data_IF_565234284913
#
_entry.id   IF_565234284913
#
_cell.length_a   1.000
_cell.length_b   1.000
_cell.length_c   1.000
_cell.angle_alpha   90.00
_cell.angle_beta   90.00
_cell.angle_gamma   90.00
#
_symmetry.space_group_name_H-M   'P 1'
#
loop_
_entity.id
_entity.type
_entity.pdbx_description
1 polymer ?
#
# COMPACT_ATOMS: atom_id res chain seq x y z
N UNK A 1 17.53 -14.79 -3.51
CA UNK A 1 18.98 -14.27 -3.82
C UNK A 1 18.09 -14.48 -5.63
N UNK A 2 17.56 -14.57 -5.87
CA UNK A 2 16.83 -14.65 -7.39
C UNK A 2 16.88 -13.26 -8.36
N UNK A 3 16.29 -12.18 -7.10
CA UNK A 3 15.16 -10.68 -8.01
C UNK A 3 16.72 -10.81 -8.68
N UNK A 4 17.41 -10.18 -8.38
CA UNK A 4 19.00 -9.42 -9.16
C UNK A 4 19.67 -10.29 -10.19
N UNK A 5 19.37 -11.19 -10.80
CA UNK A 5 20.18 -12.37 -11.56
C UNK A 5 19.10 -12.45 -12.78
N UNK A 6 18.37 -12.02 -13.31
CA UNK A 6 17.83 -11.78 -14.86
C UNK A 6 17.64 -10.81 -15.37
N UNK A 7 17.91 -10.51 -16.69
CA UNK A 7 18.28 -9.66 -17.73
C UNK A 7 17.44 -8.47 -17.09
N UNK A 8 17.93 -6.98 -17.48
CA UNK A 8 17.08 -5.97 -17.09
C UNK A 8 15.42 -6.13 -17.89
N UNK A 9 15.60 -6.54 -18.74
CA UNK A 9 14.35 -6.99 -19.68
C UNK A 9 13.42 -7.26 -19.04
N UNK A 10 12.96 -8.43 -18.23
CA UNK A 10 12.53 -8.92 -17.29
C UNK A 10 12.60 -9.31 -16.12
N UNK A 11 12.16 -8.61 -15.59
CA UNK A 11 12.30 -8.01 -13.80
C UNK A 11 11.00 -8.92 -13.26
N UNK A 12 11.59 -10.42 -13.19
CA UNK A 12 10.28 -11.44 -12.89
C UNK A 12 10.88 -11.84 -11.24
N UNK A 13 9.14 -11.84 -10.75
CA UNK A 13 10.16 -12.50 -9.65
C UNK A 13 8.66 -13.38 -9.44
N UNK A 14 9.55 -15.13 -8.19
CA UNK A 14 8.18 -16.00 -8.10
C UNK A 14 7.64 -15.77 -7.11
N UNK A 15 6.34 -16.32 -7.62
CA UNK A 15 5.15 -16.10 -6.71
C UNK A 15 5.36 -18.27 -6.24
N UNK A 16 5.64 -18.69 -5.11
CA UNK A 16 5.51 -19.79 -4.22
C UNK A 16 4.03 -20.07 -3.30
N UNK A 17 4.23 -21.14 -2.90
CA UNK A 17 3.24 -21.50 -2.40
C UNK A 17 4.14 -22.69 -1.62
N UNK A 18 3.56 -22.61 -0.31
CA UNK A 18 4.11 -23.68 0.76
C UNK A 18 3.19 -24.62 0.99
N UNK A 19 3.19 -25.78 0.84
CA UNK A 19 2.14 -26.91 1.32
C UNK A 19 3.18 -28.45 2.03
N UNK A 20 2.17 -29.24 2.72
CA UNK A 20 2.85 -30.35 3.25
C UNK A 20 2.56 -31.26 2.27
N UNK A 21 4.13 -31.73 2.09
CA UNK A 21 4.02 -33.25 0.91
C UNK A 21 3.77 -34.08 2.38
N UNK A 22 3.00 -35.58 2.24
CA UNK A 22 3.12 -36.42 2.85
C UNK A 22 4.10 -37.74 2.06
N UNK A 23 5.27 -38.03 3.20
CA UNK A 23 6.53 -39.05 2.67
C UNK A 23 5.46 -40.11 3.73
N UNK A 24 5.47 -41.37 3.22
CA UNK A 24 4.54 -42.62 4.06
C UNK A 24 5.70 -43.00 4.89
N UNK A 25 7.52 -42.35 4.99
CA UNK A 25 8.46 -43.02 5.63
C UNK A 25 8.46 -42.03 6.74
N UNK A 26 8.42 -40.62 6.79
CA UNK A 26 8.76 -39.60 6.98
C UNK A 26 7.67 -38.67 7.81
N UNK A 27 6.57 -39.09 7.32
CA UNK A 27 5.60 -38.34 7.83
C UNK A 27 5.06 -36.82 6.91
N UNK A 28 4.84 -35.89 7.22
CA UNK A 28 4.79 -34.49 6.69
C UNK A 28 5.97 -33.86 5.95
N UNK A 29 6.46 -33.60 5.22
CA UNK A 29 7.70 -32.50 4.79
C UNK A 29 7.25 -31.70 4.50
N UNK A 30 7.76 -30.78 4.82
CA UNK A 30 7.58 -28.91 3.78
C UNK A 30 7.89 -28.77 1.89
N UNK A 31 6.83 -28.40 1.67
CA UNK A 31 7.26 -28.92 0.23
C UNK A 31 7.03 -26.93 -0.42
N UNK A 32 7.86 -26.71 -1.30
CA UNK A 32 7.28 -25.18 -2.08
C UNK A 32 7.03 -25.71 -3.36
N UNK A 33 6.12 -25.41 -4.07
CA UNK A 33 6.08 -25.03 -5.30
C UNK A 33 5.91 -23.99 -5.89
N UNK A 34 6.78 -23.13 -6.82
CA UNK A 34 6.23 -22.43 -7.69
C UNK A 34 5.53 -21.92 -8.62
N UNK A 35 4.38 -21.02 -8.81
CA UNK A 35 3.01 -20.94 -8.83
C UNK A 35 3.25 -19.88 -10.74
N UNK A 36 4.26 -19.39 -10.70
CA UNK A 36 4.41 -18.38 -11.86
C UNK A 36 5.20 -17.08 -11.60
N UNK A 37 5.78 -16.99 -12.62
CA UNK A 37 6.83 -15.69 -12.21
C UNK A 37 5.56 -14.13 -12.64
N UNK A 38 6.13 -13.26 -11.47
CA UNK A 38 5.45 -11.82 -11.05
C UNK A 38 5.90 -11.07 -11.91
N UNK A 39 5.61 -10.25 -12.97
CA UNK A 39 6.56 -8.74 -13.51
C UNK A 39 6.21 -7.43 -12.79
N UNK A 40 7.35 -7.73 -11.86
CA UNK A 40 7.23 -6.70 -11.20
C UNK A 40 7.58 -5.00 -11.46
N UNK A 41 8.19 -5.23 -12.49
CA UNK A 41 8.52 -3.59 -13.47
C UNK A 41 7.49 -3.00 -14.03
N UNK A 42 6.64 -4.51 -14.47
CA UNK A 42 5.53 -3.48 -15.24
C UNK A 42 4.20 -3.06 -14.41
N UNK A 43 4.04 -4.02 -13.54
CA UNK A 43 3.04 -3.81 -12.32
C UNK A 43 3.40 -2.67 -11.67
N UNK A 44 4.78 -2.24 -11.31
CA UNK A 44 4.96 -1.04 -10.36
C UNK A 44 4.59 0.32 -11.68
N UNK A 45 5.12 0.32 -12.61
CA UNK A 45 4.58 1.27 -13.58
C UNK A 45 3.01 1.86 -13.63
N UNK A 46 2.42 0.81 -13.80
CA UNK A 46 0.65 0.87 -13.74
C UNK A 46 0.43 1.54 -12.41
N UNK A 47 0.83 1.31 -11.48
CA UNK A 47 0.54 2.28 -9.88
C UNK A 47 0.09 3.75 -10.29
N UNK A 48 1.20 4.93 -11.18
CA UNK A 48 0.71 5.74 -11.69
C UNK A 48 -0.30 6.25 -12.51
N UNK A 49 -0.24 5.24 -13.60
CA UNK A 49 -1.14 4.88 -14.32
C UNK A 49 -2.83 4.85 -13.86
N UNK A 50 -2.64 4.16 -12.74
CA UNK A 50 -4.12 3.81 -12.02
C UNK A 50 -4.66 4.97 -11.43
N UNK A 51 -3.75 5.57 -10.41
CA UNK A 51 -4.22 7.03 -10.14
C UNK A 51 -4.32 7.90 -10.87
N UNK A 52 -3.94 8.01 -12.09
CA UNK A 52 -3.89 9.39 -13.17
C UNK A 52 -5.39 8.82 -13.84
N UNK A 53 -5.66 7.62 -14.08
CA UNK A 53 -6.91 7.26 -14.68
C UNK A 53 -7.77 7.33 -13.63
N UNK A 54 -7.88 7.15 -12.15
CA UNK A 54 -8.81 7.84 -11.16
C UNK A 54 -9.04 9.37 -11.01
N UNK A 55 -8.21 10.12 -10.93
CA UNK A 55 -8.13 11.42 -11.41
C UNK A 55 -8.64 11.67 -12.60
N UNK A 56 -8.27 11.47 -14.06
CA UNK A 56 -9.33 11.81 -15.10
C UNK A 56 -10.60 11.29 -14.89
N UNK A 57 -10.90 9.93 -14.09
CA UNK A 57 -12.65 9.75 -14.20
C UNK A 57 -13.33 10.81 -13.32
N UNK A 58 -12.45 11.23 -12.06
CA UNK A 58 -13.33 12.38 -10.84
C UNK A 58 -13.47 13.67 -12.12
N UNK A 59 -11.92 14.07 -12.78
CA UNK A 59 -12.33 15.28 -13.43
C UNK A 59 -13.34 15.25 -14.52
N UNK A 60 -13.48 14.05 -15.19
CA UNK A 60 -14.39 13.92 -16.10
C UNK A 60 -15.69 13.93 -15.60
N UNK A 61 -15.85 13.10 -14.68
CA UNK A 61 -17.42 13.26 -14.07
C UNK A 61 -18.01 13.91 -12.95
N UNK A 62 -17.01 15.49 -13.15
CA UNK A 62 -17.19 16.92 -12.82
C UNK A 62 -18.03 17.37 -14.23
N UNK A 63 -17.32 17.09 -15.49
CA UNK A 63 -17.77 17.97 -16.93
C UNK A 63 -19.25 17.66 -17.17
N UNK A 64 -19.04 15.95 -17.69
CA UNK A 64 -20.37 15.54 -17.98
C UNK A 64 -21.85 15.50 -17.11
N UNK A 65 -21.96 16.22 -16.50
CA UNK A 65 -23.00 16.64 -15.18
C UNK A 65 -23.47 15.38 -14.59
N UNK A 66 -22.62 14.43 -14.55
CA UNK A 66 -22.94 13.15 -13.22
C UNK A 66 -22.46 14.23 -12.15
N UNK A 67 -22.20 15.23 -11.93
CA UNK A 67 -21.43 15.70 -11.07
C UNK A 67 -22.29 15.83 -9.34
N UNK A 68 -23.53 15.81 -9.72
CA UNK A 68 -24.46 16.09 -8.13
C UNK A 68 -23.42 15.19 -7.15
N UNK A 69 -22.63 14.12 -7.26
CA UNK A 69 -22.80 12.95 -6.37
C UNK A 69 -21.12 13.37 -6.09
N UNK A 70 -20.27 13.67 -6.53
CA UNK A 70 -18.55 14.04 -6.19
C UNK A 70 -19.10 15.20 -5.09
N UNK A 71 -19.52 16.15 -5.82
CA UNK A 71 -20.03 17.34 -5.02
C UNK A 71 -20.95 17.32 -3.73
N UNK A 72 -21.82 16.69 -3.97
CA UNK A 72 -22.55 16.08 -2.69
C UNK A 72 -21.61 15.49 -1.77
N UNK A 73 -20.66 14.56 -1.88
CA UNK A 73 -20.03 13.68 -1.02
C UNK A 73 -18.69 14.67 -0.58
N UNK A 74 -18.22 15.53 -1.52
CA UNK A 74 -16.85 16.73 -0.85
C UNK A 74 -17.78 17.66 0.49
N UNK A 75 -18.88 18.38 -0.16
CA UNK A 75 -20.09 18.94 0.86
C UNK A 75 -20.11 18.57 1.66
N UNK A 76 -20.66 16.84 1.94
CA UNK A 76 -20.86 16.03 2.94
C UNK A 76 -19.59 15.54 4.15
N UNK A 77 -18.54 16.09 3.98
CA UNK A 77 -16.81 16.14 3.86
C UNK A 77 -16.23 14.51 4.36
N UNK A 78 -16.70 14.11 3.01
CA UNK A 78 -16.32 12.67 2.76
C UNK A 78 -15.97 12.34 1.24
N UNK A 79 -15.17 11.77 1.00
CA UNK A 79 -14.35 11.39 -0.46
C UNK A 79 -14.23 9.38 -0.72
N UNK A 80 -15.46 9.11 -0.92
CA UNK A 80 -15.77 7.47 -1.09
C UNK A 80 -14.81 7.32 -2.14
N UNK A 81 -14.42 8.04 -3.71
CA UNK A 81 -13.59 7.74 -4.52
C UNK A 81 -12.24 7.88 -3.96
N UNK A 82 -11.85 8.45 -3.32
CA UNK A 82 -10.58 8.43 -2.83
C UNK A 82 -10.01 6.94 -1.74
N UNK A 83 -11.36 6.50 -1.06
CA UNK A 83 -10.94 4.90 -0.63
C UNK A 83 -10.83 3.71 -1.20
N UNK A 84 -11.84 4.01 -2.38
CA UNK A 84 -11.58 2.95 -3.24
C UNK A 84 -10.32 2.77 -4.22
N UNK A 85 -10.20 4.16 -4.52
CA UNK A 85 -8.35 3.99 -5.70
C UNK A 85 -7.14 4.00 -4.40
N UNK A 86 -7.34 4.21 -2.81
CA UNK A 86 -6.91 3.69 -2.22
C UNK A 86 -6.90 1.93 -2.06
N UNK A 87 -7.64 1.42 -1.52
CA UNK A 87 -7.88 0.07 -1.45
C UNK A 87 -7.30 -0.67 -2.46
N UNK A 88 -7.26 0.10 -3.97
CA UNK A 88 -6.81 -1.02 -4.68
C UNK A 88 -4.95 -0.79 -5.03
N UNK A 89 -4.78 0.52 -4.86
CA UNK A 89 -3.13 0.94 -5.38
C UNK A 89 -2.53 0.96 -4.54
N UNK A 90 -3.05 1.38 -3.08
CA UNK A 90 -2.03 0.95 -1.84
C UNK A 90 -1.72 -0.23 -1.57
N UNK A 91 -2.98 -1.09 -1.51
CA UNK A 91 -3.01 -2.97 -1.62
C UNK A 91 -1.45 -3.59 -2.86
N UNK A 92 -2.16 -3.15 -4.12
CA UNK A 92 -1.08 -3.25 -4.49
C UNK A 92 0.55 -2.92 -4.28
N UNK A 93 0.44 -1.18 -4.04
CA UNK A 93 1.92 -1.11 -3.17
C UNK A 93 2.22 -1.68 -2.32
N UNK A 94 1.62 -1.85 -1.66
CA UNK A 94 2.10 -3.04 -0.43
C UNK A 94 2.19 -4.21 -0.63
N UNK A 95 1.83 -4.80 -1.76
CA UNK A 95 1.87 -6.39 -1.99
C UNK A 95 3.13 -6.01 -3.11
N UNK A 96 3.82 -5.41 -3.84
CA UNK A 96 5.34 -4.68 -4.25
C UNK A 96 5.94 -4.60 -3.41
N UNK A 97 6.07 -3.85 -2.00
CA UNK A 97 6.72 -3.94 -0.83
C UNK A 97 7.15 -5.40 -0.43
N UNK A 98 6.30 -6.21 -0.31
CA UNK A 98 6.21 -7.48 0.48
C UNK A 98 7.05 -8.53 -0.75
N UNK A 99 6.77 -8.46 -2.04
CA UNK A 99 7.57 -8.85 -3.24
C UNK A 99 9.68 -8.40 -2.87
N UNK A 100 9.46 -7.18 -2.42
CA UNK A 100 10.91 -6.77 -2.22
C UNK A 100 11.78 -7.11 -1.65
N UNK A 101 10.67 -7.56 -0.63
CA UNK A 101 11.01 -8.20 1.31
C UNK A 101 11.01 -9.68 1.35
N UNK A 102 11.49 -10.36 -0.17
CA UNK A 102 11.27 -11.63 -0.06
C UNK A 102 9.99 -12.37 0.60
N UNK A 103 9.08 -11.94 0.46
CA UNK A 103 7.69 -12.79 0.99
C UNK A 103 6.98 -13.12 -0.74
N UNK A 104 7.39 -14.26 -0.98
CA UNK A 104 6.89 -14.66 -2.46
C UNK A 104 5.76 -15.83 -2.33
N UNK A 105 5.28 -16.28 -0.33
CA UNK A 105 4.22 -16.74 -0.39
C UNK A 105 3.13 -16.17 -1.02
N UNK A 106 2.58 -16.82 -2.04
CA UNK A 106 0.70 -16.75 -2.29
C UNK A 106 -0.16 -16.68 -0.75
N UNK A 107 0.23 -17.15 0.16
CA UNK A 107 -1.40 -17.58 0.96
C UNK A 107 -0.68 -16.10 2.17
N UNK A 108 0.66 -15.62 2.64
CA UNK A 108 0.88 -14.76 2.80
C UNK A 108 0.59 -13.40 2.36
N UNK A 109 0.99 -13.22 0.87
CA UNK A 109 0.37 -12.22 0.15
C UNK A 109 -0.88 -11.51 0.16
N UNK A 110 -1.57 -12.15 -0.36
CA UNK A 110 -2.87 -12.30 0.05
C UNK A 110 -3.43 -12.31 1.34
N UNK A 111 -2.61 -12.84 2.27
CA UNK A 111 -3.62 -12.05 3.81
C UNK A 111 -2.99 -10.76 3.95
N UNK A 112 -1.78 -10.42 3.90
CA UNK A 112 -1.53 -9.16 3.74
C UNK A 112 -2.25 -7.60 3.46
N UNK A 113 -2.55 -8.02 1.35
CA UNK A 113 -3.02 -7.53 1.05
C UNK A 113 -4.48 -7.40 1.18
N UNK A 114 -5.60 -8.12 1.92
CA UNK A 114 -6.87 -8.11 2.49
C UNK A 114 -6.38 -7.28 3.90
N UNK A 115 -5.34 -7.45 4.58
CA UNK A 115 -5.31 -6.64 5.65
C UNK A 115 -5.12 -4.83 5.47
N UNK A 116 -4.16 -4.61 4.23
CA UNK A 116 -4.22 -3.52 4.05
C UNK A 116 -5.82 -2.73 3.27
N UNK A 117 -6.31 -3.47 2.32
CA UNK A 117 -7.75 -3.30 1.81
C UNK A 117 -8.53 -2.81 3.07
N UNK A 118 -8.25 -3.56 4.11
CA UNK A 118 -9.33 -3.58 5.62
C UNK A 118 -9.10 -2.19 6.21
N UNK A 119 -7.63 -1.92 6.39
CA UNK A 119 -7.31 -0.61 6.96
C UNK A 119 -7.86 0.34 5.73
N UNK A 120 -7.68 0.12 4.76
CA UNK A 120 -8.51 1.45 3.51
C UNK A 120 -10.40 1.82 4.50
N UNK A 121 -10.11 0.34 4.02
CA UNK A 121 -12.47 0.17 4.74
C UNK A 121 -12.28 0.82 5.97
N UNK A 122 -11.55 0.70 6.84
CA UNK A 122 -12.17 1.51 8.43
C UNK A 122 -11.27 2.72 8.29
N UNK A 123 -10.83 3.11 7.08
CA UNK A 123 -10.21 4.64 7.10
C UNK A 123 -11.80 5.12 6.54
N UNK A 124 -12.60 4.70 5.47
CA UNK A 124 -13.57 5.22 4.96
C UNK A 124 -14.84 5.11 5.91
N UNK A 125 -14.57 3.97 6.56
CA UNK A 125 -16.08 3.55 7.69
C UNK A 125 -15.88 5.01 8.83
N UNK A 126 -14.75 5.27 9.25
CA UNK A 126 -13.80 6.24 10.24
C UNK A 126 -14.86 8.05 8.99
N UNK A 127 -14.52 8.13 8.07
CA UNK A 127 -14.55 9.59 7.17
C UNK A 127 -16.28 9.28 7.44
N UNK A 128 -16.79 8.32 7.25
CA UNK A 128 -18.30 8.14 6.90
C UNK A 128 -19.13 8.73 8.59
N UNK A 129 -18.90 7.81 9.40
CA UNK A 129 -19.14 8.44 10.69
C UNK A 129 -19.06 9.88 11.16
N UNK A 130 -17.73 10.50 11.07
CA UNK A 130 -17.61 11.62 11.17
C UNK A 130 -18.44 12.53 10.26
N UNK A 131 -18.74 12.41 9.22
CA UNK A 131 -19.98 13.06 8.22
C UNK A 131 -21.13 12.85 8.24
N UNK A 132 -21.17 12.09 9.17
CA UNK A 132 -23.24 11.88 9.66
C UNK A 132 -23.36 12.27 11.05
N UNK A 133 -22.43 12.06 11.98
CA UNK A 133 -22.63 12.28 13.61
C UNK A 133 -21.47 12.58 14.30
N UNK A 134 -20.91 14.05 13.86
CA UNK A 134 -19.41 14.18 14.32
C UNK A 134 -19.54 14.83 16.24
N UNK A 135 -20.81 14.29 16.99
CA UNK A 135 -20.91 14.35 18.16
C UNK A 135 -20.67 13.05 18.93
N UNK A 136 -20.90 11.74 18.21
CA UNK A 136 -20.65 10.52 18.65
C UNK A 136 -19.19 10.04 17.99
N UNK A 137 -18.97 10.43 17.76
CA UNK A 137 -17.57 10.23 16.64
C UNK A 137 -16.96 9.56 17.81
N UNK A 138 -16.41 7.95 17.18
CA UNK A 138 -15.43 7.19 17.81
C UNK A 138 -14.08 7.01 17.30
N UNK A 139 -12.92 7.15 17.77
CA UNK A 139 -11.66 6.79 17.36
C UNK A 139 -11.41 5.03 17.45
N UNK A 140 -12.45 4.14 17.20
CA UNK A 140 -12.57 2.37 17.17
C UNK A 140 -11.88 2.40 15.69
N UNK A 141 -12.26 2.60 15.03
CA UNK A 141 -11.88 2.33 13.39
C UNK A 141 -10.45 2.87 13.61
N UNK A 142 -9.80 3.92 13.57
CA UNK A 142 -8.54 4.34 13.91
C UNK A 142 -7.31 3.63 14.16
N UNK A 143 -8.08 3.05 15.70
CA UNK A 143 -7.21 2.12 16.57
C UNK A 143 -7.26 0.28 15.93
N UNK A 144 -8.19 0.47 15.70
CA UNK A 144 -8.50 -1.05 14.97
C UNK A 144 -7.54 -1.30 13.65
N UNK A 145 -7.28 0.11 12.55
CA UNK A 145 -6.94 0.34 11.65
C UNK A 145 -5.62 0.09 11.84
N UNK A 146 -4.58 0.58 12.92
CA UNK A 146 -3.81 0.88 13.35
C UNK A 146 -3.32 -0.11 13.93
N UNK A 147 -3.43 -1.04 14.21
CA UNK A 147 -3.48 -2.01 15.04
C UNK A 147 -2.83 -3.34 13.95
N UNK A 148 -4.13 -3.12 12.80
CA UNK A 148 -3.41 -4.42 11.82
C UNK A 148 -2.31 -3.63 11.15
N UNK A 149 -2.04 -2.29 10.77
CA UNK A 149 -0.64 -1.81 10.16
C UNK A 149 0.18 -2.42 11.42
N UNK A 150 0.29 -2.92 12.45
CA UNK A 150 1.17 -2.77 13.11
C UNK A 150 1.77 -4.11 12.87
N UNK A 151 0.45 -5.13 12.69
CA UNK A 151 0.55 -6.54 12.35
C UNK A 151 1.64 -6.46 10.91
N UNK A 152 1.03 -5.90 10.17
CA UNK A 152 1.88 -5.95 8.71
C UNK A 152 3.06 -5.88 8.71
N UNK A 153 3.70 -4.55 9.43
CA UNK A 153 4.72 -4.08 9.51
C UNK A 153 5.74 -4.75 10.51
N UNK A 154 5.06 -5.21 11.61
CA UNK A 154 5.65 -6.61 12.09
C UNK A 154 6.10 -7.56 11.49
N UNK A 155 4.99 -8.30 10.51
CA UNK A 155 5.48 -9.25 9.42
C UNK A 155 6.98 -9.19 8.61
N UNK A 156 6.74 -7.57 8.33
CA UNK A 156 7.67 -7.17 7.51
C UNK A 156 9.31 -7.19 7.68
N UNK A 157 9.11 -6.71 9.27
CA UNK A 157 10.59 -6.48 9.90
C UNK A 157 11.22 -7.58 10.57
N UNK A 158 10.11 -8.87 10.54
CA UNK A 158 10.49 -10.43 11.16
C UNK A 158 11.13 -11.05 10.23
N UNK A 159 10.56 -10.52 8.68
CA UNK A 159 10.80 -11.38 7.37
C UNK A 159 12.30 -10.80 7.52
N UNK A 160 12.21 -9.20 7.29
CA UNK A 160 13.20 -8.57 7.18
C UNK A 160 14.83 -9.32 8.07
N UNK A 161 14.68 -9.37 9.15
CA UNK A 161 15.20 -9.61 10.64
C UNK A 161 15.52 -11.09 10.25
N UNK A 162 14.77 -11.80 9.54
CA UNK A 162 15.32 -13.52 9.65
C UNK A 162 16.31 -13.67 7.88
N UNK A 163 16.58 -12.74 7.28
CA UNK A 163 16.90 -12.56 6.19
C UNK A 163 18.89 -12.41 6.12
N UNK A 164 19.39 -13.37 5.66
CA UNK A 164 21.00 -13.17 5.75
C UNK A 164 21.49 -11.70 5.67
N UNK A 165 22.86 -11.60 6.26
CA UNK A 165 23.36 -10.06 6.72
C UNK A 165 24.00 -9.26 5.51
N UNK A 166 23.41 -10.22 4.55
CA UNK A 166 23.75 -9.50 2.81
C UNK A 166 23.04 -8.81 2.29
N UNK A 167 21.98 -8.25 2.57
CA UNK A 167 20.71 -7.32 2.29
C UNK A 167 21.29 -6.36 1.62
N UNK A 168 20.98 -5.70 0.15
CA UNK A 168 20.99 -4.54 0.12
C UNK A 168 20.66 -2.95 0.68
N UNK A 169 21.23 -2.15 0.88
CA UNK A 169 21.14 -0.88 1.33
C UNK A 169 19.60 -0.31 0.88
N UNK A 170 19.64 -0.42 -0.57
CA UNK A 170 18.14 0.11 -1.09
C UNK A 170 17.07 -0.52 -0.51
N UNK A 171 16.93 -2.17 0.06
CA UNK A 171 15.87 -2.87 0.75
C UNK A 171 15.88 -1.85 2.13
N UNK A 172 16.41 -1.23 2.99
CA UNK A 172 16.64 -0.76 4.17
C UNK A 172 15.93 0.76 3.15
N UNK A 173 16.58 1.34 2.44
CA UNK A 173 16.03 2.57 1.83
C UNK A 173 14.47 2.37 2.00
N UNK A 174 13.97 1.33 1.27
CA UNK A 174 12.48 1.04 0.96
C UNK A 174 11.93 0.73 2.23
N UNK A 175 12.44 0.23 3.07
CA UNK A 175 11.87 0.10 4.77
C UNK A 175 11.23 1.31 5.03
N UNK A 176 12.26 1.95 5.38
CA UNK A 176 12.53 3.34 6.24
C UNK A 176 11.16 4.58 5.79
N UNK A 177 11.87 4.56 4.35
CA UNK A 177 11.09 5.51 3.15
C UNK A 177 9.20 5.34 3.43
N UNK A 178 8.96 3.84 3.16
CA UNK A 178 7.73 3.31 3.22
C UNK A 178 7.17 3.33 4.15
N UNK A 179 7.71 3.10 5.45
CA UNK A 179 7.21 3.08 7.06
C UNK A 179 6.94 4.37 7.75
N UNK A 180 7.77 5.56 7.12
CA UNK A 180 7.50 7.12 6.98
C UNK A 180 6.25 7.16 6.33
N UNK A 181 6.09 7.12 5.46
CA UNK A 181 5.14 7.37 3.94
C UNK A 181 3.79 7.38 4.77
N UNK A 182 3.93 5.73 5.36
CA UNK A 182 2.47 4.87 5.53
C UNK A 182 2.39 5.56 6.43
N UNK A 183 2.75 6.35 7.70
CA UNK A 183 2.46 6.91 9.33
C UNK A 183 1.91 8.30 8.54
N UNK A 184 2.47 8.75 7.51
CA UNK A 184 1.86 9.84 7.65
C UNK A 184 0.38 10.40 6.92
N UNK A 185 -0.29 9.27 6.23
CA UNK A 185 -1.46 8.95 6.29
C UNK A 185 -2.69 9.25 7.51
N UNK A 186 -2.35 7.64 8.19
CA UNK A 186 -3.19 8.23 9.66
C UNK A 186 -3.00 9.13 10.39
N UNK A 187 -1.44 10.25 10.26
CA UNK A 187 -1.20 11.24 11.29
C UNK A 187 -2.18 12.53 10.47
N UNK A 188 -2.08 11.89 9.30
CA UNK A 188 -3.29 13.61 8.26
C UNK A 188 -4.89 13.38 8.74
N UNK A 189 -4.74 12.05 8.95
CA UNK A 189 -6.62 11.65 9.45
C UNK A 189 -6.60 11.79 11.32
N UNK A 190 -5.34 11.60 11.65
CA UNK A 190 -5.34 12.20 13.02
C UNK A 190 -5.99 13.89 13.48
N UNK A 191 -4.64 14.49 12.87
CA UNK A 191 -4.75 15.81 12.82
C UNK A 191 -6.00 16.45 12.04
N UNK A 192 -6.53 15.87 10.83
CA UNK A 192 -8.21 16.08 10.27
C UNK A 192 -9.20 16.03 11.53
N UNK A 193 -9.47 14.77 12.31
CA UNK A 193 -10.63 14.67 13.42
C UNK A 193 -9.76 15.27 14.62
N UNK A 194 -8.54 15.33 15.10
CA UNK A 194 -8.21 16.14 16.13
C UNK A 194 -8.81 17.35 16.19
N UNK A 195 -8.57 18.08 15.30
CA UNK A 195 -8.90 19.26 15.13
C UNK A 195 -10.12 19.88 14.69
N UNK A 196 -11.12 18.49 14.31
CA UNK A 196 -12.27 18.84 13.86
C UNK A 196 -13.41 19.71 14.66
N UNK A 197 -13.93 21.14 13.95
CA UNK A 197 -14.70 22.19 14.23
C UNK A 197 -15.31 21.94 14.20
N UNK A 198 -16.58 22.94 14.46
CA UNK A 198 -17.90 22.98 14.69
C UNK A 198 -18.51 23.78 13.09
N UNK A 199 -17.87 25.02 13.63
CA UNK A 199 -17.97 26.26 12.70
C UNK A 199 -17.39 25.33 10.97
N UNK A 200 -18.87 25.72 10.62
CA UNK A 200 -18.55 25.08 8.91
C UNK A 200 -17.64 25.65 7.91
N UNK A 201 -17.26 26.93 7.84
CA UNK A 201 -16.29 27.47 7.42
C UNK A 201 -15.03 26.94 6.98
N UNK A 202 -14.70 27.10 8.86
CA UNK A 202 -13.19 26.46 9.45
C UNK A 202 -13.53 25.02 9.00
N UNK A 203 -14.22 24.24 9.44
CA UNK A 203 -14.73 22.83 9.13
C UNK A 203 -13.99 22.29 7.43
N UNK A 204 -14.97 23.05 6.56
CA UNK A 204 -14.30 22.92 4.92
C UNK A 204 -12.92 23.40 4.55
N UNK A 205 -12.43 24.10 4.72
CA UNK A 205 -11.05 24.70 4.93
C UNK A 205 -10.17 23.36 5.30
N UNK A 206 -10.38 23.03 6.75
CA UNK A 206 -9.41 21.79 6.90
C UNK A 206 -9.80 20.83 6.30
N UNK A 207 -11.06 20.17 6.22
CA UNK A 207 -11.09 18.81 5.22
C UNK A 207 -10.43 19.18 4.03
N UNK A 208 -11.30 20.29 3.21
CA UNK A 208 -10.02 20.61 1.77
C UNK A 208 -8.45 20.44 1.56
N UNK A 209 -7.74 21.48 2.73
CA UNK A 209 -6.41 21.20 3.37
C UNK A 209 -5.61 19.38 3.25
N UNK A 210 -6.65 18.41 4.13
CA UNK A 210 -6.67 17.36 4.27
C UNK A 210 -6.74 16.48 3.32
N UNK A 211 -7.59 16.44 2.15
CA UNK A 211 -7.58 16.18 1.22
C UNK A 211 -6.21 16.50 0.17
N UNK A 212 -5.94 17.49 0.28
CA UNK A 212 -4.74 18.18 -0.80
C UNK A 212 -4.08 17.01 -0.48
N UNK A 213 -3.18 17.39 1.19
CA UNK A 213 -2.34 16.31 1.91
C UNK A 213 -2.09 15.00 1.34
N UNK A 214 -3.41 14.52 1.40
CA UNK A 214 -3.87 13.06 0.66
C UNK A 214 -3.35 12.82 -0.83
N UNK A 215 -3.38 13.60 -1.52
CA UNK A 215 -3.20 13.35 -2.67
C UNK A 215 -1.49 13.87 -3.20
N UNK A 216 -1.13 14.54 -2.54
CA UNK A 216 0.42 14.85 -2.37
C UNK A 216 0.66 13.44 -1.85
N UNK A 217 0.39 13.00 -0.84
CA UNK A 217 1.09 11.81 -0.28
C UNK A 217 1.22 10.68 -1.00
N UNK A 218 0.27 10.64 -1.63
CA UNK A 218 -0.12 9.55 -2.80
C UNK A 218 0.70 9.56 -4.06
N UNK A 219 0.68 10.66 -4.36
CA UNK A 219 1.14 10.47 -5.61
C UNK A 219 3.21 10.48 -5.09
N UNK A 220 3.62 11.10 -4.13
CA UNK A 220 4.70 11.34 -3.96
C UNK A 220 5.35 9.78 -3.49
N UNK A 221 4.37 9.36 -2.82
CA UNK A 221 4.74 7.28 -2.23
C UNK A 221 4.86 6.40 -3.69
N UNK A 222 3.88 6.67 -4.51
CA UNK A 222 3.67 5.56 -5.13
C UNK A 222 4.92 6.31 -6.28
N UNK A 223 5.16 7.30 -7.02
CA UNK A 223 6.57 8.24 -7.53
C UNK A 223 7.93 7.19 -6.81
N UNK A 224 8.26 7.69 -5.56
CA UNK A 224 9.33 6.97 -4.72
C UNK A 224 9.22 5.96 -4.74
N UNK A 225 8.10 4.66 -4.92
CA UNK A 225 8.47 3.36 -5.52
C UNK A 225 8.94 2.82 -6.59
N UNK A 226 8.38 3.79 -7.49
CA UNK A 226 8.19 3.20 -9.27
C UNK A 226 10.11 3.56 -9.50
N UNK A 227 10.53 4.96 -8.79
CA UNK A 227 11.92 5.30 -8.92
C UNK A 227 12.90 4.08 -7.86
N UNK A 228 12.17 3.92 -6.69
CA UNK A 228 13.30 2.42 -5.85
C UNK A 228 13.49 1.40 -6.80
N UNK A 229 12.75 0.93 -6.87
CA UNK A 229 12.17 -0.27 -8.04
C UNK A 229 13.22 -0.21 -9.55
N UNK A 230 12.90 0.83 -10.28
CA UNK A 230 14.06 1.16 -11.49
C UNK A 230 15.31 1.14 -10.91
N UNK A 231 15.45 1.78 -10.21
CA UNK A 231 17.10 1.93 -9.36
C UNK A 231 17.40 0.62 -9.25
N UNK A 232 16.37 -0.27 -8.32
CA UNK A 232 16.85 -1.48 -7.88
C UNK A 232 17.27 -2.41 -8.97
N UNK A 233 16.83 -2.19 -10.67
CA UNK A 233 16.66 -2.77 -10.97
C UNK A 233 18.06 -3.18 -12.20
N UNK A 234 18.13 -1.70 -12.19
CA UNK A 234 19.34 -0.97 -12.94
C UNK A 234 20.72 -1.24 -12.37
N UNK A 235 20.70 -1.65 -10.93
CA UNK A 235 22.21 -1.86 -10.11
C UNK A 235 22.94 -3.13 -10.61
N UNK A 236 24.00 -2.62 -10.99
CA UNK A 236 25.14 -4.01 -11.78
C UNK A 236 25.13 -5.08 -10.17
N UNK A 237 24.80 -6.40 -10.78
CA UNK A 237 24.92 -7.51 -9.90
C UNK A 237 26.35 -6.91 -9.34
N UNK A 238 26.97 -7.00 -7.85
CA UNK A 238 27.99 -6.72 -7.18
C UNK A 238 28.23 -8.20 -6.91
N UNK A 239 27.28 -9.05 -7.20
CA UNK A 239 27.70 -10.29 -7.01
C UNK A 239 28.37 -11.53 -7.95
N UNK A 240 28.18 -10.63 -8.88
CA UNK A 240 28.96 -11.88 -10.16
C UNK A 240 30.56 -10.85 -10.86
N UNK A 241 30.82 -9.92 -9.68
CA UNK A 241 32.20 -9.18 -9.84
C UNK A 241 32.81 -10.06 -9.03
N UNK A 242 33.00 -11.19 -7.92
CA UNK A 242 33.40 -12.10 -6.82
C UNK A 242 33.84 -13.66 -7.62
N UNK A 243 33.99 -13.21 -8.60
CA UNK A 243 34.66 -14.87 -9.27
C UNK A 243 36.10 -14.93 -9.66
#
# INVERSE_FOLDING_TARGET
>A
YTIFNHNANEFRVPILTHHAKWNETTGPADATQELGLFPLAGVTCSLPFMSCLAHIIMACSEHFGQNDTYRKNINKYRNPWRWIEYAFSSTLMFFLICLLFSIYDLSTLMALAIMNASIMFLGYVMEKDHSVQPSKFGWKPFFVATGIALVQWGILYSTLSTTDDRMPDLIWAVLFSYFFLFLLFPANMAWLYWNWDLDKNSKYSKYIKSERVYMILSLTSKSILLWLILFGVNQPNVYTMKK
#
